data_IF_954125205100
#
_entry.id   IF_954125205100
#
_cell.length_a   1.000
_cell.length_b   1.000
_cell.length_c   1.000
_cell.angle_alpha   90.00
_cell.angle_beta   90.00
_cell.angle_gamma   90.00
#
_symmetry.space_group_name_H-M   'P 1'
#
loop_
_entity.id
_entity.type
_entity.pdbx_description
1 polymer ?
#
# COMPACT_ATOMS: atom_id res chain seq x y z
N UNK A 1 -4.46 -6.23 11.87
CA UNK A 1 -3.74 -5.07 11.59
C UNK A 1 -2.37 -5.09 12.34
N UNK A 2 -1.81 -5.03 10.77
CA UNK A 2 -0.15 -4.70 11.34
C UNK A 2 0.00 -3.53 12.07
N UNK A 3 0.42 -3.30 13.14
CA UNK A 3 0.79 -2.51 14.56
C UNK A 3 2.25 -2.48 13.88
N UNK A 4 2.93 -1.81 13.16
CA UNK A 4 4.44 -1.46 12.77
C UNK A 4 5.20 -2.87 12.83
N UNK A 5 5.90 -2.86 11.88
CA UNK A 5 7.38 -3.72 11.79
C UNK A 5 8.18 -2.86 12.92
N UNK A 6 7.82 -3.34 13.76
CA UNK A 6 8.76 -2.71 14.93
C UNK A 6 8.55 -1.50 15.31
N UNK A 7 9.64 -0.66 15.91
CA UNK A 7 9.57 0.46 16.34
C UNK A 7 9.74 1.37 15.14
N UNK A 8 9.35 1.21 14.01
CA UNK A 8 9.44 1.76 13.19
C UNK A 8 8.66 2.28 12.58
N UNK A 9 8.53 3.94 12.43
CA UNK A 9 7.08 4.52 12.14
C UNK A 9 7.03 4.63 10.20
N UNK A 10 5.68 4.15 9.62
CA UNK A 10 5.11 4.63 8.74
C UNK A 10 5.39 5.72 8.06
N UNK A 11 6.06 5.85 6.97
CA UNK A 11 6.11 7.67 7.09
C UNK A 11 4.83 8.13 6.11
N UNK A 12 3.72 7.07 5.65
CA UNK A 12 2.42 7.29 5.42
C UNK A 12 1.51 6.93 6.15
N UNK A 13 1.77 5.85 6.76
CA UNK A 13 0.55 5.66 7.89
C UNK A 13 0.85 6.36 9.21
N UNK A 14 -0.52 7.19 9.63
CA UNK A 14 -0.13 7.15 10.88
C UNK A 14 -1.85 7.00 11.86
N UNK A 15 -1.57 6.74 12.72
CA UNK A 15 -2.49 6.45 14.52
C UNK A 15 -3.45 7.67 14.26
N UNK A 16 -2.93 8.47 13.74
CA UNK A 16 -3.93 10.35 13.25
C UNK A 16 -5.15 10.33 12.58
N UNK A 17 -6.34 10.01 12.67
CA UNK A 17 -7.61 9.73 11.73
C UNK A 17 -7.39 10.94 10.66
N UNK A 18 -6.74 12.21 11.10
CA UNK A 18 -6.83 13.59 10.30
C UNK A 18 -5.58 12.80 8.68
N UNK A 19 -4.93 12.01 8.98
CA UNK A 19 -3.69 11.62 8.29
C UNK A 19 -4.79 10.67 6.94
N UNK A 20 -3.44 9.39 6.35
CA UNK A 20 -3.40 8.66 5.95
C UNK A 20 -3.99 7.16 7.09
N UNK A 21 -5.01 6.44 6.62
CA UNK A 21 -4.78 5.28 7.41
C UNK A 21 -4.65 4.08 6.90
N UNK A 22 -3.87 3.25 7.27
CA UNK A 22 -3.77 2.02 6.35
C UNK A 22 -4.38 0.61 7.37
N UNK A 23 -5.30 -0.28 6.68
CA UNK A 23 -4.77 -1.73 7.37
C UNK A 23 -4.97 -2.47 6.27
N UNK A 24 -4.28 -3.66 6.49
CA UNK A 24 -3.55 -4.95 5.58
C UNK A 24 -4.88 -5.89 5.85
N UNK A 25 -5.44 -6.93 4.99
CA UNK A 25 -5.69 -7.73 4.76
C UNK A 25 -5.31 -8.91 4.25
N UNK A 26 -4.70 -10.10 4.53
CA UNK A 26 -4.50 -11.39 3.32
C UNK A 26 -5.48 -12.40 2.98
N UNK A 27 -5.44 -11.90 1.42
CA UNK A 27 -6.83 -13.29 0.63
C UNK A 27 -6.35 -14.18 1.18
N UNK A 28 -7.61 -14.78 1.29
CA UNK A 28 -7.45 -16.08 1.55
C UNK A 28 -7.07 -17.15 0.40
N UNK A 29 -7.63 -16.44 -0.83
CA UNK A 29 -8.12 -17.43 -2.13
C UNK A 29 -6.91 -17.36 -3.23
N UNK A 30 -5.90 -16.07 -2.16
CA UNK A 30 -4.96 -15.82 -3.47
C UNK A 30 -3.44 -15.60 -2.69
N UNK A 31 -3.33 -15.17 -1.60
CA UNK A 31 -2.21 -14.94 -0.72
C UNK A 31 -2.11 -13.71 -1.09
N UNK A 32 -2.64 -12.57 -1.51
CA UNK A 32 -2.56 -11.44 -1.98
C UNK A 32 -2.92 -10.53 -0.83
N UNK A 33 -2.61 -9.18 -0.72
CA UNK A 33 -3.01 -8.26 0.24
C UNK A 33 -4.12 -7.84 -0.32
N UNK A 34 -4.70 -7.28 0.24
CA UNK A 34 -5.81 -5.94 0.51
C UNK A 34 -5.47 -4.93 1.53
N UNK A 35 -4.95 -3.69 0.69
CA UNK A 35 -5.16 -2.58 1.29
C UNK A 35 -6.44 -1.73 1.77
N UNK A 36 -6.94 -1.81 3.33
CA UNK A 36 -8.11 -0.37 3.39
C UNK A 36 -6.92 0.72 3.46
N UNK A 37 -7.89 2.03 2.93
CA UNK A 37 -6.93 3.70 2.96
C UNK A 37 -8.42 4.48 3.43
N UNK A 38 -7.88 4.77 4.39
CA UNK A 38 -8.80 5.95 5.24
C UNK A 38 -7.68 7.85 4.76
N UNK A 39 -8.71 8.41 3.66
CA UNK A 39 -8.15 10.10 3.47
C UNK A 39 -8.88 11.00 4.44
N UNK A 40 -7.92 11.45 5.80
CA UNK A 40 -8.25 11.86 6.78
C UNK A 40 -8.06 13.54 6.34
N UNK A 41 -8.55 14.45 6.70
CA UNK A 41 -8.37 16.05 6.36
C UNK A 41 -7.04 16.67 6.32
N UNK A 42 -6.18 15.73 6.76
CA UNK A 42 -4.66 16.39 6.58
C UNK A 42 -3.70 15.95 5.53
N UNK A 43 -4.91 14.86 4.31
CA UNK A 43 -4.37 14.30 3.30
C UNK A 43 -4.50 15.55 1.91
N UNK A 44 -5.97 16.68 2.59
CA UNK A 44 -6.05 17.31 1.42
C UNK A 44 -5.11 18.33 0.16
N UNK A 45 -4.87 18.81 -0.90
CA UNK A 45 -4.57 19.22 -2.02
C UNK A 45 -5.31 19.98 -2.16
N UNK A 46 -6.24 20.46 -3.07
CA UNK A 46 -7.17 20.72 -3.40
C UNK A 46 -8.95 20.71 -2.68
N UNK A 47 -9.34 21.74 -2.51
CA UNK A 47 -10.38 21.96 -1.19
C UNK A 47 -11.04 20.45 -1.46
N UNK A 48 -11.53 19.92 -0.45
CA UNK A 48 -12.38 18.55 -0.23
C UNK A 48 -11.69 17.38 -0.65
N UNK A 49 -10.94 17.65 -1.52
CA UNK A 49 -10.21 16.47 -1.89
C UNK A 49 -8.93 15.95 -2.02
N UNK A 50 -8.32 15.09 -1.77
CA UNK A 50 -6.78 14.54 -1.28
C UNK A 50 -5.78 14.69 -2.72
N UNK A 51 -4.99 15.07 -1.76
CA UNK A 51 -3.73 15.68 -3.26
C UNK A 51 -3.25 14.11 -3.44
N UNK A 52 -3.14 13.95 -4.99
CA UNK A 52 -2.51 12.96 -5.80
C UNK A 52 -0.87 12.17 -5.13
N UNK A 53 -0.12 13.07 -4.08
CA UNK A 53 0.89 12.56 -3.45
C UNK A 53 0.39 11.55 -2.36
N UNK A 54 -0.79 11.69 -1.63
CA UNK A 54 -1.15 11.09 -0.53
C UNK A 54 -1.74 9.39 -1.27
N UNK A 55 -2.32 9.68 -2.19
CA UNK A 55 -2.77 8.54 -3.24
C UNK A 55 -1.98 7.68 -3.69
N UNK A 56 -0.45 8.42 -4.50
CA UNK A 56 0.47 7.69 -4.79
C UNK A 56 1.02 7.03 -3.73
N UNK A 57 1.47 7.85 -2.43
CA UNK A 57 1.92 7.16 -1.49
C UNK A 57 1.20 6.21 -0.66
N UNK A 58 0.07 6.15 -0.56
CA UNK A 58 -1.02 4.76 -0.09
C UNK A 58 -0.68 3.52 -0.91
N UNK A 59 -0.84 3.96 -2.31
CA UNK A 59 -0.51 3.12 -2.97
C UNK A 59 1.03 2.47 -3.10
N UNK A 60 1.90 3.26 -3.12
CA UNK A 60 3.28 2.94 -2.91
C UNK A 60 3.60 2.05 -2.06
N UNK A 61 2.30 2.42 -0.41
CA UNK A 61 2.83 1.28 0.89
C UNK A 61 1.88 0.39 0.75
N UNK A 62 1.28 0.24 -0.37
CA UNK A 62 0.28 -1.35 -0.52
C UNK A 62 1.44 -2.10 -1.10
N UNK A 63 2.07 -1.63 -2.09
CA UNK A 63 2.95 -2.70 -3.12
C UNK A 63 4.21 -2.92 -2.42
N UNK A 64 4.92 -2.30 -1.59
CA UNK A 64 5.92 -2.16 -0.70
C UNK A 64 5.16 -3.48 0.07
N UNK A 65 3.93 -3.16 1.16
CA UNK A 65 3.91 -4.46 2.00
C UNK A 65 3.50 -6.15 1.14
N UNK A 66 2.70 -5.86 -0.15
CA UNK A 66 2.73 -6.96 -0.93
C UNK A 66 3.99 -7.59 -1.17
N UNK A 67 5.10 -7.20 -1.80
CA UNK A 67 6.28 -7.57 -1.76
C UNK A 67 7.09 -8.37 -0.35
N UNK A 68 6.63 -7.54 0.91
CA UNK A 68 6.79 -7.97 1.94
C UNK A 68 6.27 -8.74 2.19
N UNK A 69 5.21 -9.68 2.35
CA UNK A 69 4.13 -10.60 2.40
C UNK A 69 4.70 -11.60 1.52
N UNK A 70 5.35 -11.34 0.54
CA UNK A 70 5.80 -12.47 -0.62
C UNK A 70 6.98 -12.71 0.14
N UNK A 71 7.88 -12.59 1.53
CA UNK A 71 9.41 -13.01 1.71
C UNK A 71 10.10 -11.86 1.09
N UNK A 72 10.06 -10.58 -0.20
CA UNK A 72 11.01 -9.90 -0.39
C UNK A 72 11.05 -8.99 0.06
N UNK A 73 11.96 -8.12 0.46
CA UNK A 73 12.60 -6.84 0.39
C UNK A 73 12.90 -5.99 -0.37
N UNK A 74 12.23 -4.96 -0.72
CA UNK A 74 12.30 -4.05 -2.10
C UNK A 74 12.84 -2.79 -1.56
N UNK A 75 13.32 -2.17 -3.06
CA UNK A 75 13.88 -0.93 -3.44
C UNK A 75 12.99 -0.48 -4.46
N UNK A 76 11.88 0.74 -4.04
CA UNK A 76 11.20 1.05 -5.40
C UNK A 76 12.45 1.88 -6.68
N UNK A 77 12.44 1.10 -7.57
CA UNK A 77 13.37 1.80 -9.31
C UNK A 77 12.19 2.37 -10.00
N UNK A 78 10.93 2.57 -10.12
CA UNK A 78 10.02 3.06 -10.73
C UNK A 78 8.67 3.15 -10.44
N UNK A 79 7.70 3.97 -10.46
CA UNK A 79 6.20 3.60 -10.00
C UNK A 79 6.16 4.82 -11.16
N UNK A 80 4.76 4.26 -11.83
CA UNK A 80 3.86 4.73 -12.57
C UNK A 80 2.40 4.77 -12.36
N UNK A 81 1.68 5.80 -11.98
CA UNK A 81 0.19 6.05 -11.46
C UNK A 81 -0.54 6.66 -12.57
N UNK A 82 -1.44 6.34 -12.83
CA UNK A 82 -2.50 7.07 -13.60
C UNK A 82 -3.85 7.34 -12.59
N UNK A 83 -3.96 8.61 -12.49
CA UNK A 83 -4.98 9.10 -11.92
C UNK A 83 -6.34 9.09 -12.73
N UNK A 84 -7.67 7.96 -12.07
CA UNK A 84 -8.86 8.42 -12.90
C UNK A 84 -9.39 9.18 -12.24
N UNK A 85 -10.18 9.17 -11.57
CA UNK A 85 -11.02 10.08 -10.05
C UNK A 85 -10.40 10.76 -9.05
N UNK A 86 -10.67 12.18 -8.64
CA UNK A 86 -10.23 12.85 -7.73
C UNK A 86 -10.69 11.55 -6.20
N UNK A 87 -10.11 11.71 -5.20
CA UNK A 87 -10.26 10.91 -3.75
C UNK A 87 -10.95 12.07 -3.13
N UNK A 88 -12.41 12.08 -2.73
CA UNK A 88 -12.70 13.26 -1.71
C UNK A 88 -12.07 12.75 -0.40
N UNK A 89 -11.51 13.85 0.47
CA UNK A 89 -11.60 13.69 2.00
C UNK A 89 -12.22 13.67 3.14
N UNK A 90 -11.67 12.33 3.75
CA UNK A 90 -12.81 11.22 4.39
C UNK A 90 -13.62 9.90 3.51
N UNK A 91 -12.96 9.86 2.37
CA UNK A 91 -13.23 8.57 1.79
C UNK A 91 -12.39 7.43 2.28
N UNK A 92 -12.87 6.10 2.00
CA UNK A 92 -12.18 4.95 2.42
C UNK A 92 -11.90 4.12 1.17
N UNK A 93 -10.93 4.03 0.76
CA UNK A 93 -10.37 3.43 -0.79
C UNK A 93 -9.86 1.89 -0.38
N UNK A 94 -9.70 1.34 -1.35
CA UNK A 94 -9.34 -0.41 -1.28
C UNK A 94 -8.06 -0.50 -2.15
N UNK A 95 -7.51 -0.91 -1.62
CA UNK A 95 -6.24 -1.15 -3.08
C UNK A 95 -5.79 -2.29 -2.96
N UNK A 96 -5.97 -3.38 -4.07
CA UNK A 96 -5.58 -4.68 -4.60
C UNK A 96 -4.62 -4.23 -5.41
N UNK A 97 -3.38 -5.95 -5.10
CA UNK A 97 -2.44 -5.66 -5.58
C UNK A 97 -2.20 -7.09 -6.11
N UNK A 98 -1.51 -7.13 -7.62
CA UNK A 98 -1.06 -8.03 -8.27
C UNK A 98 0.73 -8.07 -8.35
N UNK A 99 1.18 -9.37 -7.76
CA UNK A 99 2.23 -9.56 -7.85
C UNK A 99 2.77 -10.47 -8.92
N UNK A 100 4.07 -9.79 -9.13
CA UNK A 100 5.00 -10.54 -10.40
C UNK A 100 6.20 -10.79 -10.18
N UNK A 101 7.11 -11.87 -10.12
CA UNK A 101 8.50 -11.89 -10.23
C UNK A 101 9.12 -12.79 -11.25
N UNK A 102 10.69 -11.59 -11.48
CA UNK A 102 11.54 -12.22 -12.34
C UNK A 102 13.10 -12.24 -11.90
N UNK A 103 13.42 -12.99 -11.14
CA UNK A 103 14.33 -12.82 -10.34
C UNK A 103 14.73 -12.06 -9.17
N UNK A 104 15.64 -11.17 -9.12
CA UNK A 104 15.61 -10.16 -8.31
C UNK A 104 14.53 -8.62 -9.01
N UNK A 105 13.72 -8.80 -10.31
CA UNK A 105 12.90 -7.68 -10.87
C UNK A 105 12.07 -8.37 -10.12
N UNK A 106 11.23 -7.28 -9.54
CA UNK A 106 9.70 -7.48 -9.22
C UNK A 106 8.67 -6.30 -9.93
N UNK A 107 7.21 -6.81 -10.51
CA UNK A 107 6.69 -6.23 -10.80
C UNK A 107 5.21 -6.06 -10.12
N UNK A 108 4.92 -4.93 -9.81
CA UNK A 108 3.34 -4.62 -9.04
C UNK A 108 2.62 -3.94 -9.48
N UNK A 109 1.44 -4.53 -9.91
CA UNK A 109 -0.01 -3.93 -10.43
C UNK A 109 -0.80 -3.83 -8.88
N UNK A 110 -0.80 -2.11 -9.19
CA UNK A 110 -2.22 -2.10 -8.10
C UNK A 110 -3.29 -0.64 -8.48
N UNK A 111 -4.67 -1.43 -7.81
CA UNK A 111 -5.88 -0.98 -8.66
C UNK A 111 -6.23 -0.43 -7.23
N UNK A 112 -7.08 1.19 -7.14
CA UNK A 112 -7.65 1.95 -5.92
C UNK A 112 -8.84 2.03 -6.43
N UNK A 113 -10.01 1.18 -5.67
CA UNK A 113 -11.40 1.34 -5.77
C UNK A 113 -11.90 2.19 -4.48
N UNK A 114 -13.40 2.70 -4.96
CA UNK A 114 -13.98 3.00 -3.80
C UNK A 114 -15.59 3.30 -3.79
N UNK A 115 -16.32 3.61 -2.80
CA UNK A 115 -17.68 3.95 -2.89
C UNK A 115 -17.62 5.21 -2.72
N UNK A 116 -18.21 5.92 -4.14
CA UNK A 116 -18.87 7.63 -3.75
C UNK A 116 -20.52 7.68 -3.85
N UNK A 117 -21.39 7.85 -3.38
CA UNK A 117 -22.89 7.90 -3.04
C UNK A 117 -23.15 6.66 -3.64
N UNK A 118 -22.65 5.61 -2.92
CA UNK A 118 -22.90 4.27 -3.29
C UNK A 118 -23.19 3.42 -4.52
N UNK A 119 -22.28 3.96 -5.31
CA UNK A 119 -21.47 3.75 -6.92
C UNK A 119 -19.97 3.56 -6.99
N UNK A 120 -19.28 2.54 -7.29
CA UNK A 120 -18.41 1.93 -7.75
C UNK A 120 -17.55 2.98 -8.00
N UNK A 121 -16.44 3.33 -7.56
CA UNK A 121 -15.47 4.51 -8.04
C UNK A 121 -14.19 4.00 -8.54
N UNK A 122 -13.85 3.75 -9.76
CA UNK A 122 -11.85 3.56 -9.73
C UNK A 122 -10.97 4.66 -9.71
N UNK A 123 -10.72 5.11 -9.03
CA UNK A 123 -9.54 6.33 -8.34
C UNK A 123 -8.26 6.25 -9.14
N UNK A 124 -7.54 5.15 -9.44
CA UNK A 124 -6.28 5.01 -9.91
C UNK A 124 -6.29 3.66 -10.22
N UNK A 125 -4.98 3.55 -11.15
CA UNK A 125 -4.32 2.46 -11.41
C UNK A 125 -2.84 2.68 -11.38
N UNK A 126 -2.11 2.02 -10.51
CA UNK A 126 -0.47 1.86 -10.73
C UNK A 126 0.41 0.71 -11.16
N UNK A 127 1.32 0.82 -11.84
CA UNK A 127 2.38 -0.39 -11.86
C UNK A 127 3.80 0.14 -11.11
N UNK A 128 4.73 -0.47 -10.40
CA UNK A 128 5.72 -0.48 -9.88
C UNK A 128 6.84 -1.49 -10.23
N UNK A 129 7.86 -0.97 -10.07
CA UNK A 129 9.20 -1.26 -10.78
C UNK A 129 10.13 -2.12 -9.59
N UNK A 130 10.41 -2.95 -9.04
CA UNK A 130 11.31 -2.98 -7.54
C UNK A 130 11.99 -3.97 -7.65
N UNK A 131 13.17 -3.66 -6.95
CA UNK A 131 14.34 -4.37 -7.09
C UNK A 131 14.43 -5.31 -5.59
N UNK A 132 14.52 -7.05 -5.58
CA UNK A 132 14.70 -7.39 -4.67
C UNK A 132 15.76 -7.22 -3.56
N UNK A 133 15.91 -6.74 -2.69
CA UNK A 133 17.18 -6.69 -1.64
C UNK A 133 16.75 -7.72 -0.62
N UNK A 134 17.72 -7.99 -0.14
CA UNK A 134 18.14 -9.22 1.07
C UNK A 134 17.37 -8.23 2.19
N UNK A 135 16.53 -9.12 3.12
CA UNK A 135 16.08 -8.18 4.08
C UNK A 135 17.14 -7.88 5.31
N UNK A 136 18.47 -8.78 5.12
CA UNK A 136 19.44 -7.92 6.11
C UNK A 136 20.14 -6.88 5.77
N UNK A 137 20.20 -6.20 4.71
CA UNK A 137 20.24 -4.68 4.25
C UNK A 137 19.48 -3.90 4.67
N UNK A 138 18.23 -4.18 4.82
CA UNK A 138 17.25 -3.16 5.51
C UNK A 138 17.50 -2.94 7.16
N UNK A 139 18.76 -3.60 7.56
CA UNK A 139 18.95 -4.25 9.42
C UNK A 139 17.58 -4.84 9.73
N UNK A 140 17.14 -5.23 8.77
CA UNK A 140 16.18 -6.42 9.63
C UNK A 140 15.88 -7.61 9.30
N UNK A 141 15.71 -8.38 10.43
CA UNK A 141 15.71 -10.08 10.92
C UNK A 141 14.59 -10.34 9.77
N UNK A 142 15.04 -11.05 8.90
CA UNK A 142 13.96 -11.55 7.67
C UNK A 142 13.00 -12.52 8.23
N UNK A 143 13.32 -13.97 9.62
CA UNK A 143 12.88 -14.08 9.97
C UNK A 143 11.63 -13.85 10.89
N UNK A 144 11.88 -12.85 11.13
CA UNK A 144 11.13 -11.89 11.78
C UNK A 144 9.93 -11.29 11.46
N UNK A 145 10.15 -10.70 9.94
CA UNK A 145 9.79 -10.02 9.07
C UNK A 145 8.58 -11.59 8.83
N UNK A 146 8.99 -12.41 8.19
CA UNK A 146 8.29 -13.81 7.86
C UNK A 146 7.17 -13.99 8.98
N UNK A 147 7.37 -14.24 10.03
CA UNK A 147 6.70 -13.77 11.77
C UNK A 147 5.64 -13.24 11.28
N UNK A 148 6.33 -12.14 11.10
CA UNK A 148 4.95 -10.80 11.25
C UNK A 148 3.92 -11.39 10.15
N UNK A 149 4.27 -11.57 8.81
CA UNK A 149 3.45 -11.57 7.94
C UNK A 149 2.47 -13.36 7.67
N UNK A 150 3.17 -13.89 8.75
CA UNK A 150 2.26 -15.26 9.51
C UNK A 150 1.15 -15.10 9.78
N UNK A 151 1.17 -13.85 10.81
CA UNK A 151 0.02 -13.65 12.00
C UNK A 151 -0.62 -12.55 11.35
N UNK A 152 -0.33 -12.30 10.08
CA UNK A 152 -1.56 -11.99 9.22
C UNK A 152 -2.75 -13.23 8.68
N UNK A 153 -2.69 -14.03 8.80
CA UNK A 153 -3.67 -15.41 7.91
C UNK A 153 -4.58 -15.48 9.07
#
# INVERSE_FOLDING_TARGET
MLKALGDRRSYVASDAASRLTLEFFKRTDTGGLITRVHFGADTEGPPGLAHSGSVSAAITEAMVFTAWSQGHGVLTMRLTTTFKQMVPVGATATVETAFESDGPKITIRATMTGSNSGADVHYAESEGLFMAIPAAKFGVDGQKVAQMFAALS
#
